data_IF_849778014428
#
_entry.id   IF_849778014428
#
_cell.length_a   1.000
_cell.length_b   1.000
_cell.length_c   1.000
_cell.angle_alpha   90.00
_cell.angle_beta   90.00
_cell.angle_gamma   90.00
#
_symmetry.space_group_name_H-M   'P 1'
#
loop_
_entity.id
_entity.type
_entity.pdbx_description
1 polymer ?
#
# COMPACT_ATOMS: atom_id res chain seq x y z
N UNK A 1 -39.30 5.30 -46.15
CA UNK A 1 -38.65 6.36 -46.59
C UNK A 1 -36.91 6.29 -46.64
N UNK A 2 -36.00 6.32 -46.96
CA UNK A 2 -34.13 6.63 -47.06
C UNK A 2 -34.26 7.94 -46.95
N UNK A 3 -34.81 9.12 -46.88
CA UNK A 3 -34.14 10.40 -46.17
C UNK A 3 -34.83 10.11 -44.80
N UNK A 4 -36.12 9.94 -44.52
CA UNK A 4 -36.72 9.81 -43.15
C UNK A 4 -35.80 8.81 -42.33
N UNK A 5 -35.88 7.98 -42.40
CA UNK A 5 -34.61 6.95 -42.11
C UNK A 5 -33.44 7.50 -42.00
N UNK A 6 -32.34 7.82 -42.82
CA UNK A 6 -31.33 8.99 -42.62
C UNK A 6 -31.67 9.78 -41.53
N UNK A 7 -32.58 11.08 -41.60
CA UNK A 7 -32.83 11.80 -40.32
C UNK A 7 -32.89 11.10 -39.34
N UNK A 8 -33.90 10.40 -38.94
CA UNK A 8 -33.75 8.89 -37.61
C UNK A 8 -32.79 8.83 -37.03
N UNK A 9 -31.52 7.99 -38.04
CA UNK A 9 -30.20 7.81 -37.69
C UNK A 9 -29.35 8.84 -37.30
N UNK A 10 -29.57 10.10 -37.59
CA UNK A 10 -28.72 11.26 -37.42
C UNK A 10 -29.37 11.76 -36.11
N UNK A 11 -30.56 11.88 -35.84
CA UNK A 11 -31.09 12.49 -34.73
C UNK A 11 -30.20 11.25 -33.43
N UNK A 12 -30.46 9.98 -33.77
CA UNK A 12 -29.94 9.27 -33.04
C UNK A 12 -28.56 8.96 -32.32
N UNK A 13 -27.57 9.37 -33.74
CA UNK A 13 -26.05 9.45 -33.62
C UNK A 13 -26.08 10.65 -32.62
N UNK A 14 -26.83 11.94 -32.96
CA UNK A 14 -26.49 13.42 -32.22
C UNK A 14 -26.70 13.15 -30.98
N UNK A 15 -27.60 12.64 -30.65
CA UNK A 15 -28.21 12.19 -29.21
C UNK A 15 -27.40 11.32 -28.54
N UNK A 16 -26.75 10.21 -28.94
CA UNK A 16 -26.14 9.40 -28.54
C UNK A 16 -24.49 10.02 -28.48
N UNK A 17 -24.00 10.54 -28.71
CA UNK A 17 -22.81 11.73 -28.88
C UNK A 17 -22.95 12.73 -27.66
N UNK A 18 -23.78 13.33 -27.41
CA UNK A 18 -23.83 14.39 -26.75
C UNK A 18 -24.10 12.86 -25.15
N UNK A 19 -25.11 11.88 -25.23
CA UNK A 19 -24.79 11.57 -23.97
C UNK A 19 -23.40 10.60 -23.75
N UNK A 20 -22.74 10.08 -24.54
CA UNK A 20 -21.10 9.88 -24.54
C UNK A 20 -20.27 10.97 -23.97
N UNK A 21 -20.49 12.50 -24.18
CA UNK A 21 -19.55 13.29 -23.92
C UNK A 21 -20.49 13.89 -22.74
N UNK A 22 -20.91 13.63 -22.23
CA UNK A 22 -21.89 13.84 -20.40
C UNK A 22 -21.31 12.76 -19.97
N UNK A 23 -21.17 11.48 -20.33
CA UNK A 23 -20.40 10.50 -19.62
C UNK A 23 -19.09 10.52 -19.22
N UNK A 24 -18.86 10.61 -20.57
CA UNK A 24 -16.75 11.17 -20.24
C UNK A 24 -16.68 11.91 -19.16
N UNK A 25 -17.96 13.07 -19.06
CA UNK A 25 -17.15 14.69 -18.11
C UNK A 25 -17.64 13.61 -17.01
N UNK A 26 -18.84 13.14 -16.68
CA UNK A 26 -18.95 12.39 -15.71
C UNK A 26 -17.95 11.55 -14.78
N UNK A 27 -17.69 10.75 -15.97
CA UNK A 27 -16.85 9.64 -15.44
C UNK A 27 -15.56 10.20 -15.18
N UNK A 28 -14.90 11.76 -15.66
CA UNK A 28 -13.81 11.93 -15.38
C UNK A 28 -13.77 12.53 -13.56
N UNK A 29 -14.96 13.28 -13.61
CA UNK A 29 -15.47 13.84 -12.28
C UNK A 29 -14.91 12.74 -11.19
N UNK A 30 -15.93 11.98 -11.46
CA UNK A 30 -15.54 10.78 -10.77
C UNK A 30 -14.44 10.25 -10.31
N UNK A 31 -13.39 10.52 -11.18
CA UNK A 31 -12.23 9.47 -10.94
C UNK A 31 -11.59 10.34 -9.99
N UNK A 32 -11.69 11.80 -10.62
CA UNK A 32 -10.92 12.75 -9.34
C UNK A 32 -11.43 13.14 -8.81
N UNK A 33 -12.84 12.59 -8.14
CA UNK A 33 -12.96 12.24 -6.72
C UNK A 33 -12.97 11.36 -6.18
N UNK A 34 -12.56 10.46 -6.38
CA UNK A 34 -11.98 9.09 -6.08
C UNK A 34 -10.42 8.96 -5.56
N UNK A 35 -9.52 9.91 -6.61
CA UNK A 35 -8.34 9.97 -5.94
C UNK A 35 -8.20 10.54 -4.82
N UNK A 36 -9.31 11.58 -4.84
CA UNK A 36 -9.14 12.31 -3.60
C UNK A 36 -9.42 12.18 -2.45
N UNK A 37 -10.50 11.12 -2.57
CA UNK A 37 -11.42 10.49 -1.67
C UNK A 37 -10.62 9.16 -1.10
N UNK A 38 -9.84 8.36 -1.79
CA UNK A 38 -9.00 7.47 -1.96
C UNK A 38 -7.94 7.30 -0.77
N UNK A 39 -7.52 8.17 -0.33
CA UNK A 39 -6.63 8.77 0.40
C UNK A 39 -6.92 8.99 1.77
N UNK A 40 -8.35 9.41 2.07
CA UNK A 40 -8.75 9.95 2.74
C UNK A 40 -8.90 9.08 4.21
N UNK A 41 -9.72 7.62 3.87
CA UNK A 41 -9.77 6.33 4.62
C UNK A 41 -8.32 6.15 5.46
N UNK A 42 -7.55 5.92 5.00
CA UNK A 42 -6.08 5.40 4.83
C UNK A 42 -5.45 6.51 5.99
N UNK A 43 -5.64 7.95 5.96
CA UNK A 43 -5.00 8.98 6.89
C UNK A 43 -6.09 8.66 8.04
N UNK A 44 -7.20 8.73 7.75
CA UNK A 44 -8.21 8.36 9.31
C UNK A 44 -7.62 7.69 10.14
N UNK A 45 -7.58 6.22 9.33
CA UNK A 45 -7.07 5.21 9.75
C UNK A 45 -5.56 5.11 11.04
N UNK A 46 -4.83 5.70 10.03
CA UNK A 46 -3.36 6.22 10.71
C UNK A 46 -3.49 7.28 11.85
N UNK A 47 -4.49 8.15 11.90
CA UNK A 47 -4.58 9.29 13.43
C UNK A 47 -4.90 8.52 14.86
N UNK A 48 -6.18 7.71 14.70
CA UNK A 48 -5.55 6.73 16.18
C UNK A 48 -3.93 6.09 16.46
N UNK A 49 -2.88 5.77 15.35
CA UNK A 49 -1.62 5.21 15.65
C UNK A 49 -1.01 6.71 16.27
N UNK A 50 -0.96 7.98 15.43
CA UNK A 50 -0.71 8.82 15.72
C UNK A 50 -0.96 9.22 17.37
N UNK A 51 -1.93 9.30 17.97
CA UNK A 51 -2.78 9.48 19.06
C UNK A 51 -1.62 8.88 20.03
N UNK A 52 -1.46 7.70 19.96
CA UNK A 52 -0.80 6.59 20.60
C UNK A 52 0.20 6.97 20.88
N UNK A 53 1.48 7.64 19.96
CA UNK A 53 2.57 7.98 19.81
C UNK A 53 2.69 8.97 20.96
N UNK A 54 1.68 9.77 20.47
CA UNK A 54 1.59 11.25 21.35
C UNK A 54 1.87 10.92 22.53
N UNK A 55 0.58 10.10 23.09
CA UNK A 55 0.57 9.26 24.90
C UNK A 55 2.01 8.59 24.80
N UNK A 56 2.65 8.25 24.37
CA UNK A 56 3.88 7.38 24.54
C UNK A 56 5.13 8.31 24.64
N UNK A 57 5.13 9.64 23.96
CA UNK A 57 5.94 10.39 23.72
C UNK A 57 5.93 11.35 25.65
N UNK A 58 4.33 11.80 25.35
CA UNK A 58 4.27 12.93 27.17
C UNK A 58 4.65 11.91 28.37
N UNK A 59 4.27 10.36 28.08
CA UNK A 59 4.70 9.41 29.27
C UNK A 59 5.92 9.43 29.64
N UNK A 60 7.05 9.53 27.87
CA UNK A 60 8.40 9.39 28.36
C UNK A 60 8.79 10.59 29.59
N UNK A 61 8.04 11.86 28.81
CA UNK A 61 8.70 13.07 29.39
C UNK A 61 8.33 13.22 30.75
N UNK A 62 7.64 11.92 31.53
CA UNK A 62 6.65 12.08 32.97
C UNK A 62 7.47 10.94 33.41
N UNK A 63 8.29 10.18 33.01
CA UNK A 63 8.35 8.70 33.58
C UNK A 63 9.67 8.23 32.88
N UNK A 64 10.49 7.47 33.84
CA UNK A 64 11.51 7.16 33.03
C UNK A 64 11.47 5.67 33.55
N UNK A 65 10.43 5.07 33.69
CA UNK A 65 10.03 3.57 33.68
C UNK A 65 10.47 2.71 32.52
N UNK A 66 11.38 2.43 32.06
CA UNK A 66 11.84 1.79 30.78
C UNK A 66 10.89 0.50 30.63
N UNK A 67 10.71 -0.57 31.44
CA UNK A 67 9.82 -1.19 31.03
C UNK A 67 8.30 -1.08 30.49
N UNK A 68 7.67 0.10 31.04
CA UNK A 68 6.47 0.40 30.69
C UNK A 68 6.55 1.08 29.42
N UNK A 69 7.30 1.49 29.34
CA UNK A 69 7.66 2.59 27.81
C UNK A 69 7.95 1.23 26.38
N UNK A 70 8.79 -0.06 27.09
CA UNK A 70 8.99 -0.69 25.93
C UNK A 70 7.53 -1.15 25.74
N UNK A 71 6.94 -1.38 27.10
CA UNK A 71 5.46 -2.77 26.36
C UNK A 71 4.55 -1.78 25.78
N UNK A 72 4.27 0.07 26.01
CA UNK A 72 3.97 0.71 25.14
C UNK A 72 4.15 0.93 23.73
N UNK A 73 5.74 1.06 23.32
CA UNK A 73 6.14 0.67 22.21
C UNK A 73 5.55 -0.31 21.33
N UNK A 74 5.52 -1.31 22.38
CA UNK A 74 5.32 -2.69 21.50
C UNK A 74 3.42 -2.57 20.95
N UNK A 75 2.71 -2.30 22.10
CA UNK A 75 1.81 -2.06 22.06
C UNK A 75 0.84 -1.00 20.19
N UNK A 76 2.06 -0.14 20.58
CA UNK A 76 1.45 0.57 19.34
C UNK A 76 2.27 -0.29 18.40
N UNK A 77 3.13 -0.80 18.21
CA UNK A 77 3.83 -1.53 16.76
C UNK A 77 3.05 -2.77 16.34
N UNK A 78 2.13 -3.38 17.93
CA UNK A 78 1.31 -4.06 16.85
C UNK A 78 -0.09 -4.16 16.64
N UNK A 79 -0.61 -2.16 17.00
CA UNK A 79 -1.63 -1.63 16.83
C UNK A 79 -1.39 -1.27 15.24
N UNK A 80 -0.57 -0.53 14.57
CA UNK A 80 0.22 -0.45 13.86
C UNK A 80 0.13 -1.05 12.88
N UNK A 81 0.76 -2.48 12.75
CA UNK A 81 0.75 -3.50 12.19
C UNK A 81 -0.62 -3.99 11.51
N UNK A 82 -1.62 -4.01 12.80
CA UNK A 82 -3.40 -4.62 12.28
C UNK A 82 -4.01 -3.63 11.77
N UNK A 83 -3.28 -1.91 11.94
CA UNK A 83 -4.11 -1.36 10.94
C UNK A 83 -3.95 -1.27 9.74
N UNK A 84 -2.51 -1.66 9.29
CA UNK A 84 -1.90 -1.41 7.75
C UNK A 84 -2.58 -2.96 7.49
N UNK A 85 -2.94 -4.04 8.14
CA UNK A 85 -3.21 -5.33 7.64
C UNK A 85 -5.12 -5.18 7.59
N UNK A 86 -5.92 -4.58 8.03
CA UNK A 86 -7.14 -3.95 7.91
C UNK A 86 -7.24 -3.39 6.49
N UNK A 87 -6.35 -2.67 6.06
CA UNK A 87 -6.19 -1.98 4.48
C UNK A 87 -5.58 -2.61 3.53
N UNK A 88 -5.54 -4.13 4.00
CA UNK A 88 -4.93 -4.72 2.96
C UNK A 88 -3.08 -4.80 2.22
N UNK A 89 -2.34 -4.24 3.68
CA UNK A 89 -0.54 -4.43 3.62
C UNK A 89 -0.49 -5.72 4.16
N UNK A 90 0.35 -6.14 3.82
CA UNK A 90 1.16 -7.38 5.07
C UNK A 90 2.61 -7.79 4.54
N UNK A 91 3.30 -7.67 5.74
CA UNK A 91 4.81 -7.77 5.05
C UNK A 91 5.33 -9.16 4.04
N UNK A 92 6.36 -8.93 3.07
CA UNK A 92 6.90 -9.76 2.71
C UNK A 92 7.79 -10.80 3.65
N UNK A 93 7.59 -11.97 4.04
CA UNK A 93 8.41 -12.80 4.62
C UNK A 93 9.50 -13.21 3.64
N UNK A 94 10.49 -13.23 3.77
CA UNK A 94 11.49 -13.71 2.28
C UNK A 94 12.44 -14.09 3.62
N UNK A 95 13.41 -13.89 4.62
CA UNK A 95 14.69 -13.80 4.82
C UNK A 95 14.20 -15.52 5.30
N UNK A 96 15.78 -15.97 4.95
CA UNK A 96 16.25 -17.25 4.72
C UNK A 96 15.48 -18.24 3.74
N UNK A 97 14.88 -17.34 2.81
CA UNK A 97 14.25 -18.26 1.87
C UNK A 97 14.66 -18.28 0.25
N UNK A 98 15.04 -18.48 -0.69
CA UNK A 98 15.20 -18.25 -1.98
C UNK A 98 14.85 -17.01 -2.41
N UNK A 99 16.21 -16.53 -2.60
CA UNK A 99 15.64 -14.91 -3.23
C UNK A 99 14.65 -14.93 -4.56
N UNK A 100 13.84 -14.06 -4.47
CA UNK A 100 12.46 -13.96 -5.66
C UNK A 100 12.60 -12.39 -5.98
N UNK A 101 12.68 -12.57 -7.45
CA UNK A 101 12.71 -11.10 -7.65
C UNK A 101 11.64 -10.23 -8.15
N UNK A 102 10.72 -11.20 -8.50
CA UNK A 102 9.25 -10.65 -8.03
C UNK A 102 8.70 -10.10 -6.72
N UNK A 103 9.82 -10.16 -5.73
CA UNK A 103 9.25 -9.88 -4.36
C UNK A 103 10.61 -8.91 -3.61
N UNK A 104 11.46 -9.43 -3.94
CA UNK A 104 12.93 -8.56 -3.37
C UNK A 104 13.89 -8.03 -4.75
N UNK A 105 14.93 -7.16 -4.21
CA UNK A 105 16.04 -6.18 -4.52
C UNK A 105 17.11 -6.91 -3.82
N UNK A 106 17.74 -7.33 -5.07
CA UNK A 106 19.44 -7.47 -4.27
C UNK A 106 20.05 -6.25 -3.67
N UNK A 107 20.41 -5.32 -2.48
CA UNK A 107 21.30 -4.43 -3.11
C UNK A 107 22.58 -4.67 -1.98
N UNK A 108 22.96 -6.28 -1.90
CA UNK A 108 24.04 -6.13 -1.25
C UNK A 108 24.25 -7.64 -1.05
N UNK A 109 25.56 -8.28 -1.61
CA UNK A 109 26.05 -9.84 -1.43
C UNK A 109 26.77 -10.31 -0.03
N UNK A 110 26.31 -11.22 1.00
CA UNK A 110 27.10 -11.42 1.55
C UNK A 110 27.31 -13.07 1.93
N UNK A 111 28.91 -13.49 1.82
CA UNK A 111 29.42 -14.84 2.25
C UNK A 111 29.03 -15.09 3.65
N UNK A 112 28.07 -15.99 3.13
CA UNK A 112 26.99 -16.36 5.07
C UNK A 112 27.10 -18.22 4.31
N UNK A 113 28.37 -18.53 3.85
CA UNK A 113 28.21 -20.17 3.87
C UNK A 113 27.38 -20.80 2.77
N UNK A 114 27.62 -22.03 2.33
CA UNK A 114 27.13 -22.66 1.04
C UNK A 114 25.81 -22.96 1.09
N UNK A 115 24.99 -23.19 2.46
CA UNK A 115 23.77 -23.20 2.82
C UNK A 115 22.54 -22.08 2.43
N UNK A 116 23.58 -20.79 2.61
CA UNK A 116 22.59 -19.77 2.16
C UNK A 116 23.22 -18.55 0.68
N UNK A 117 23.94 -19.83 0.10
CA UNK A 117 24.02 -19.17 -1.50
C UNK A 117 22.34 -18.90 -2.22
N UNK A 118 22.33 -17.89 -2.96
CA UNK A 118 21.31 -17.68 -3.13
C UNK A 118 20.07 -17.52 -2.66
N UNK A 119 19.97 -17.15 -0.77
CA UNK A 119 19.00 -17.40 -0.25
C UNK A 119 19.15 -15.51 0.09
N UNK A 120 17.93 -14.80 0.87
CA UNK A 120 17.79 -13.83 1.55
C UNK A 120 18.54 -14.24 2.79
N UNK A 121 20.00 -13.51 3.22
CA UNK A 121 20.44 -13.92 4.30
C UNK A 121 20.00 -12.72 5.48
N UNK A 122 19.91 -11.40 5.08
CA UNK A 122 19.49 -10.54 6.04
C UNK A 122 18.17 -9.23 5.11
N UNK A 123 17.38 -8.53 5.80
CA UNK A 123 16.32 -7.81 5.45
C UNK A 123 16.52 -6.67 5.60
N UNK A 124 17.46 -5.09 3.90
CA UNK A 124 17.72 -4.12 4.74
C UNK A 124 16.25 -3.27 5.18
N UNK A 125 15.28 -3.68 4.10
CA UNK A 125 14.14 -2.64 3.88
C UNK A 125 13.18 -3.68 3.70
N UNK A 126 11.75 -3.81 4.89
CA UNK A 126 11.09 -5.07 4.58
C UNK A 126 9.90 -4.71 3.42
N UNK A 127 9.61 -5.65 2.43
CA UNK A 127 8.54 -5.25 1.60
C UNK A 127 7.20 -5.47 2.40
N UNK A 128 6.54 -5.05 1.40
CA UNK A 128 4.93 -5.15 1.94
C UNK A 128 4.26 -5.10 0.14
N UNK A 129 3.09 -6.39 0.47
CA UNK A 129 2.51 -6.33 -0.25
C UNK A 129 1.21 -5.88 0.18
N UNK A 130 0.15 -5.06 -0.80
CA UNK A 130 -1.03 -4.51 -1.25
C UNK A 130 -2.16 -5.94 -1.69
N UNK A 131 -2.63 -6.41 -0.78
CA UNK A 131 -3.45 -7.22 -1.52
C UNK A 131 -2.70 -8.47 -2.40
N UNK A 132 -2.92 -8.80 -3.42
CA UNK A 132 -1.69 -9.75 -4.61
C UNK A 132 -1.19 -8.97 -4.90
N UNK A 133 -0.76 -7.20 -4.94
CA UNK A 133 0.15 -6.83 -5.64
C UNK A 133 0.89 -6.40 -4.66
N UNK A 134 2.57 -5.96 -4.95
CA UNK A 134 3.61 -5.78 -4.40
C UNK A 134 3.30 -4.07 -3.99
N UNK A 135 3.80 -4.06 -3.09
CA UNK A 135 3.49 -1.97 -2.79
C UNK A 135 5.09 -1.65 -2.83
N UNK A 136 5.75 -2.27 -1.92
CA UNK A 136 7.08 -2.19 -2.00
C UNK A 136 7.81 -3.14 -1.66
N UNK A 137 9.12 -3.23 -2.53
CA UNK A 137 9.82 -4.54 -2.34
C UNK A 137 10.38 -4.89 -1.56
N UNK A 138 11.28 -6.18 -0.98
CA UNK A 138 12.55 -6.25 0.09
C UNK A 138 13.09 -5.71 -0.87
N UNK A 139 14.14 -4.70 0.19
CA UNK A 139 15.58 -5.19 -0.36
C UNK A 139 16.35 -5.66 1.00
N UNK A 140 17.07 -6.60 -0.03
CA UNK A 140 17.74 -7.38 0.96
C UNK A 140 19.08 -7.73 0.78
N UNK A 141 20.00 -8.78 1.56
CA UNK A 141 20.98 -9.12 1.33
C UNK A 141 21.36 -10.55 0.90
N UNK A 142 21.57 -11.01 -0.33
CA UNK A 142 21.61 -12.32 -0.44
C UNK A 142 23.21 -13.22 -0.37
N UNK A 143 23.13 -14.47 -0.10
CA UNK A 143 23.90 -15.23 0.00
C UNK A 143 25.15 -15.51 -1.55
N UNK A 144 26.29 -15.20 -1.17
CA UNK A 144 27.02 -15.33 -2.00
C UNK A 144 27.81 -16.74 -2.41
#
# INVERSE_FOLDING_TARGET
DLTAALAEWQDKFIRLQAEFDNYRKRTLKEKMDLVQTGGRDVLLAMLPVRDDVQRAVDAMQKSDDIEALRAGVMLISQKFTDTLRQKGVTEIDVKGREFDADLCEAVAKFAAGEEMQGKVVDIVQTGYMLGDKVLRFAKVVVGE
#
